data_IF_665965187089
#
_entry.id   IF_665965187089
#
_cell.length_a   1.000
_cell.length_b   1.000
_cell.length_c   1.000
_cell.angle_alpha   90.00
_cell.angle_beta   90.00
_cell.angle_gamma   90.00
#
_symmetry.space_group_name_H-M   'P 1'
#
loop_
_entity.id
_entity.type
_entity.pdbx_description
1 polymer ?
#
# COMPACT_ATOMS: atom_id res chain seq x y z
N UNK A 1 -9.26 15.94 14.75
CA UNK A 1 -8.20 17.44 15.33
C UNK A 1 -8.44 18.16 13.85
N UNK A 2 -8.84 19.24 14.23
CA UNK A 2 -8.39 19.93 12.36
C UNK A 2 -7.16 20.56 12.24
N UNK A 3 -5.87 20.30 11.61
CA UNK A 3 -4.84 19.97 11.66
C UNK A 3 -5.08 20.84 9.94
N UNK A 4 -4.20 22.36 10.52
CA UNK A 4 -4.32 23.34 9.39
C UNK A 4 -3.09 22.29 7.78
N UNK A 5 -3.11 22.55 6.60
CA UNK A 5 -2.35 21.82 5.75
C UNK A 5 -0.99 21.94 5.45
N UNK A 6 -0.04 21.37 5.36
CA UNK A 6 1.09 20.88 5.44
C UNK A 6 1.26 22.38 4.14
N UNK A 7 3.23 22.91 4.56
CA UNK A 7 3.04 24.30 3.92
C UNK A 7 3.57 23.78 2.77
N UNK A 8 3.27 24.39 1.48
CA UNK A 8 3.91 24.11 -0.08
C UNK A 8 5.05 23.35 -0.42
N UNK A 9 5.81 23.54 0.67
CA UNK A 9 7.65 23.17 0.41
C UNK A 9 8.33 22.13 1.67
N UNK A 10 6.36 21.47 1.98
CA UNK A 10 6.54 20.58 3.39
C UNK A 10 6.36 19.20 2.90
N UNK A 11 6.98 17.45 3.21
CA UNK A 11 7.04 17.26 3.02
C UNK A 11 6.26 16.26 4.19
N UNK A 12 4.52 15.74 4.14
CA UNK A 12 4.05 15.06 5.20
C UNK A 12 3.43 13.79 4.52
N UNK A 13 3.61 12.68 5.55
CA UNK A 13 3.29 11.37 5.92
C UNK A 13 2.34 11.26 6.77
N UNK A 14 1.35 11.26 6.47
CA UNK A 14 0.03 10.96 7.50
C UNK A 14 -0.38 9.40 7.20
N UNK A 15 0.20 8.72 7.98
CA UNK A 15 -0.42 7.07 8.19
C UNK A 15 -2.03 7.09 9.48
N UNK A 16 -2.26 6.10 8.29
CA UNK A 16 -3.93 5.56 9.04
C UNK A 16 -4.31 4.08 9.27
N UNK A 17 -4.50 3.45 10.19
CA UNK A 17 -4.91 2.63 10.62
C UNK A 17 -5.86 2.03 11.96
N UNK A 18 -6.87 2.01 11.30
CA UNK A 18 -8.05 1.87 12.73
C UNK A 18 -8.15 0.46 13.66
N UNK A 19 -7.13 -0.52 13.41
CA UNK A 19 -6.92 -1.70 13.88
C UNK A 19 -7.22 -2.56 12.30
N UNK A 20 -8.32 -2.30 11.65
CA UNK A 20 -8.30 -3.18 10.51
C UNK A 20 -7.56 -2.34 9.12
N UNK A 21 -7.29 -2.52 8.16
CA UNK A 21 -7.03 -2.04 7.21
C UNK A 21 -5.44 -0.65 7.38
N UNK A 22 -5.11 -0.10 6.14
CA UNK A 22 -4.04 0.77 6.25
C UNK A 22 -4.01 1.38 5.10
N UNK A 23 -3.71 2.42 4.92
CA UNK A 23 -3.24 3.75 4.23
C UNK A 23 -2.62 4.75 4.48
N UNK A 24 -1.85 5.26 3.42
CA UNK A 24 -0.94 6.04 4.08
C UNK A 24 -1.88 7.52 2.58
N UNK A 25 -1.79 8.70 2.84
CA UNK A 25 -1.28 10.26 2.45
C UNK A 25 -0.41 10.96 2.86
N UNK A 26 0.16 11.51 1.07
CA UNK A 26 1.61 11.97 1.55
C UNK A 26 1.56 13.06 0.82
N UNK A 27 1.80 14.14 1.45
CA UNK A 27 1.85 16.02 0.70
C UNK A 27 3.38 15.61 -0.06
N UNK A 28 4.07 16.13 -0.87
CA UNK A 28 4.90 15.96 -2.25
C UNK A 28 5.20 17.68 -2.06
N UNK A 29 4.95 18.47 -1.93
CA UNK A 29 4.59 19.88 -1.83
C UNK A 29 3.90 19.94 -3.02
N UNK A 30 3.55 21.52 -3.28
CA UNK A 30 2.88 22.56 -4.13
C UNK A 30 1.62 21.68 -4.10
N UNK A 31 0.85 21.02 -2.98
CA UNK A 31 -0.66 20.86 -2.59
C UNK A 31 -0.39 19.88 -3.91
N UNK A 32 0.55 18.96 -3.74
CA UNK A 32 0.30 17.60 -4.72
C UNK A 32 0.27 16.47 -3.77
N UNK A 33 -0.66 15.60 -4.15
CA UNK A 33 -0.74 14.49 -2.91
C UNK A 33 -0.66 13.36 -3.33
N UNK A 34 -0.69 11.96 -2.83
CA UNK A 34 -0.28 10.82 -3.21
C UNK A 34 -0.98 10.14 -2.13
N UNK A 35 -1.88 8.97 -2.56
CA UNK A 35 -2.51 8.16 -1.80
C UNK A 35 -2.20 6.45 -1.90
N UNK A 36 -1.57 5.92 -0.69
CA UNK A 36 -1.05 4.42 -0.76
C UNK A 36 -1.85 3.94 -0.33
N UNK A 37 -2.85 3.14 -0.60
CA UNK A 37 -3.86 1.84 -0.32
C UNK A 37 -5.05 2.63 0.43
N UNK A 38 -5.67 1.99 0.81
CA UNK A 38 -6.93 2.36 1.09
C UNK A 38 -7.37 2.04 2.69
N UNK A 39 -7.79 3.10 3.36
CA UNK A 39 -8.90 2.65 4.34
C UNK A 39 -10.05 2.74 4.58
N UNK A 40 -10.65 2.22 5.61
CA UNK A 40 -12.43 2.83 5.05
C UNK A 40 -13.04 2.84 6.62
N UNK A 41 -13.74 4.11 7.20
CA UNK A 41 -14.44 4.16 8.02
C UNK A 41 -16.17 3.12 8.32
N UNK A 42 -15.77 2.16 8.85
CA UNK A 42 -16.72 1.01 9.11
C UNK A 42 -18.60 2.14 9.65
N UNK A 43 -18.12 3.31 10.14
CA UNK A 43 -19.65 4.17 10.37
C UNK A 43 -19.47 4.76 9.21
N UNK A 44 -18.56 5.67 9.18
CA UNK A 44 -18.99 6.82 7.87
C UNK A 44 -19.51 6.47 6.17
N UNK A 45 -19.10 4.89 6.36
CA UNK A 45 -18.83 4.17 4.91
C UNK A 45 -17.93 5.10 4.45
N UNK A 46 -17.02 5.66 4.37
CA UNK A 46 -16.19 6.61 3.30
C UNK A 46 -14.71 6.05 3.51
N UNK A 47 -13.77 6.25 2.85
CA UNK A 47 -12.70 6.05 2.33
C UNK A 47 -11.36 7.38 3.68
N UNK A 48 -10.94 6.73 4.12
CA UNK A 48 -10.04 7.48 5.22
C UNK A 48 -9.35 8.17 4.84
N UNK A 49 -8.41 8.42 3.45
CA UNK A 49 -8.03 9.09 2.66
C UNK A 49 -8.54 10.64 2.21
N UNK A 50 -10.20 10.15 1.74
CA UNK A 50 -10.81 11.00 1.05
C UNK A 50 -11.22 12.16 2.20
N UNK A 51 -11.35 11.41 3.26
CA UNK A 51 -11.97 12.30 4.84
C UNK A 51 -11.13 12.99 4.93
N UNK A 52 -9.47 12.52 5.48
CA UNK A 52 -8.76 13.63 5.85
C UNK A 52 -8.12 14.47 4.83
N UNK A 53 -7.97 14.74 3.20
CA UNK A 53 -7.96 15.36 2.33
C UNK A 53 -9.59 16.54 2.48
N UNK A 54 -10.90 16.53 2.32
CA UNK A 54 -11.81 16.57 3.05
C UNK A 54 -11.59 17.96 3.78
N UNK A 55 -11.26 17.28 5.23
CA UNK A 55 -11.16 17.89 6.43
C UNK A 55 -10.14 19.02 6.47
N UNK A 56 -8.95 18.84 5.36
CA UNK A 56 -7.83 19.77 5.13
C UNK A 56 -8.37 20.88 4.14
N UNK A 57 -9.61 20.51 3.49
CA UNK A 57 -10.27 21.50 2.57
C UNK A 57 -9.15 21.34 1.21
N UNK A 58 -8.88 20.78 1.06
CA UNK A 58 -8.28 20.00 -0.64
C UNK A 58 -9.32 19.08 -1.22
N UNK A 59 -8.85 19.48 -2.58
CA UNK A 59 -10.02 18.69 -3.41
C UNK A 59 -9.05 17.66 -4.30
N UNK A 60 -9.82 16.40 -3.49
CA UNK A 60 -8.63 15.54 -4.13
C UNK A 60 -8.74 14.82 -5.97
N UNK A 61 -9.68 15.14 -6.64
CA UNK A 61 -10.27 15.15 -7.97
C UNK A 61 -8.39 15.64 -7.89
N UNK A 62 -8.06 16.92 -8.03
CA UNK A 62 -6.88 17.49 -8.68
C UNK A 62 -6.17 17.46 -7.76
N UNK A 63 -6.24 17.43 -7.02
CA UNK A 63 -4.74 17.66 -5.96
C UNK A 63 -3.78 16.24 -6.38
N UNK A 64 -4.79 15.22 -6.00
CA UNK A 64 -3.87 13.74 -5.78
C UNK A 64 -3.42 13.31 -7.01
N UNK A 65 -1.87 12.85 -7.32
CA UNK A 65 -1.22 12.73 -8.88
C UNK A 65 -1.01 11.23 -8.89
N UNK A 66 -1.48 10.54 -7.78
CA UNK A 66 -0.79 9.30 -7.60
C UNK A 66 -1.32 8.61 -6.92
N UNK A 67 -2.10 7.54 -6.93
CA UNK A 67 -2.69 6.57 -5.95
C UNK A 67 -1.91 5.33 -6.43
N UNK A 68 -1.49 4.60 -5.49
CA UNK A 68 -1.23 2.91 -5.33
C UNK A 68 -1.88 2.06 -4.54
N UNK A 69 -2.00 1.59 -5.02
CA UNK A 69 -2.50 0.37 -4.56
C UNK A 69 -1.40 -1.06 -4.10
N UNK A 70 -0.96 -1.14 -2.88
CA UNK A 70 0.54 -1.99 -2.69
C UNK A 70 0.19 -3.34 -3.32
N UNK A 71 -1.40 -3.72 -2.68
CA UNK A 71 -1.59 -5.09 -3.14
C UNK A 71 -2.99 -5.31 -2.69
N UNK A 72 -3.44 -6.29 -3.16
CA UNK A 72 -5.37 -6.41 -3.45
C UNK A 72 -5.72 -7.36 -2.29
N UNK A 73 -4.86 -7.41 -1.25
CA UNK A 73 -5.81 -7.85 0.14
C UNK A 73 -6.93 -6.66 1.12
N UNK A 74 -8.21 -7.05 1.61
CA UNK A 74 -9.26 -6.38 1.53
C UNK A 74 -8.58 -5.35 2.66
N UNK A 75 -7.51 -5.47 3.37
CA UNK A 75 -6.64 -4.16 4.41
C UNK A 75 -6.14 -3.38 3.96
N UNK A 76 -5.87 -3.16 2.81
CA UNK A 76 -5.33 -2.46 1.57
C UNK A 76 -6.61 -1.70 0.79
N UNK A 77 -6.94 -2.42 0.22
CA UNK A 77 -8.08 -1.82 -0.85
C UNK A 77 -9.29 -1.72 -0.76
N UNK A 78 -9.84 -1.57 0.82
CA UNK A 78 -11.21 -1.64 1.18
C UNK A 78 -11.47 0.05 1.23
N UNK A 79 -12.23 0.56 0.31
CA UNK A 79 -12.57 2.19 -0.15
C UNK A 79 -11.88 2.62 -1.53
N UNK A 80 -11.07 1.35 -1.75
CA UNK A 80 -10.24 2.09 -3.08
C UNK A 80 -10.73 2.79 -4.42
N UNK A 81 -11.60 1.75 -4.45
CA UNK A 81 -13.00 2.29 -5.59
C UNK A 81 -13.78 4.04 -5.39
N UNK A 82 -13.61 4.18 -4.09
CA UNK A 82 -13.83 5.53 -4.41
C UNK A 82 -13.13 6.65 -4.16
N UNK A 83 -12.05 6.09 -3.99
CA UNK A 83 -10.88 7.13 -4.16
C UNK A 83 -10.06 6.95 -5.95
N UNK A 84 -9.95 5.71 -6.63
CA UNK A 84 -10.42 5.52 -8.13
C UNK A 84 -11.44 6.27 -8.42
N UNK A 85 -12.58 6.58 -8.30
CA UNK A 85 -13.69 7.69 -8.58
C UNK A 85 -13.28 9.04 -8.61
N UNK A 86 -12.85 9.70 -7.26
CA UNK A 86 -12.92 10.91 -7.28
C UNK A 86 -11.53 11.72 -7.26
N UNK A 87 -10.18 10.84 -7.73
CA UNK A 87 -9.00 11.64 -7.58
C UNK A 87 -9.03 11.48 -9.29
N UNK A 88 -9.89 11.76 -9.85
CA UNK A 88 -9.61 12.19 -11.60
C UNK A 88 -8.26 12.34 -12.22
N UNK A 89 -7.34 13.07 -11.48
CA UNK A 89 -6.15 13.77 -12.11
C UNK A 89 -5.02 12.58 -11.26
N UNK A 90 -5.30 11.78 -10.74
CA UNK A 90 -4.25 10.94 -10.64
C UNK A 90 -4.23 9.68 -11.57
N UNK A 91 -2.88 9.30 -11.80
CA UNK A 91 -2.32 7.94 -11.94
C UNK A 91 -2.24 7.01 -11.21
N UNK A 92 -3.52 6.09 -11.56
CA UNK A 92 -3.89 4.68 -10.16
C UNK A 92 -2.29 3.38 -10.67
N UNK A 93 -1.65 3.10 -9.76
CA UNK A 93 -0.50 1.92 -10.06
C UNK A 93 -0.91 1.08 -9.27
N UNK A 94 -0.40 -0.20 -9.74
CA UNK A 94 -0.20 -1.47 -8.97
C UNK A 94 0.53 -2.37 -9.39
N UNK A 95 0.99 -3.32 -9.07
CA UNK A 95 1.57 -4.44 -9.74
C UNK A 95 1.13 -4.98 -10.82
N UNK A 96 2.13 -5.05 -11.86
CA UNK A 96 2.14 -5.89 -12.93
C UNK A 96 1.32 -7.04 -13.05
N UNK A 97 1.21 -7.65 -11.97
CA UNK A 97 0.73 -9.21 -11.69
C UNK A 97 -1.36 -8.98 -11.71
N UNK A 98 -1.71 -7.61 -11.28
CA UNK A 98 -3.15 -7.29 -10.76
C UNK A 98 -3.71 -6.77 -12.27
N UNK A 99 -3.04 -7.08 -13.66
CA UNK A 99 -3.92 -6.79 -14.66
C UNK A 99 -3.60 -7.72 -15.71
N UNK A 100 -3.61 -9.46 -14.97
CA UNK A 100 -2.75 -10.64 -15.69
C UNK A 100 -4.42 -11.15 -16.38
N UNK A 101 -4.47 -11.69 -17.51
CA UNK A 101 -5.63 -12.60 -17.54
C UNK A 101 -6.37 -13.93 -16.29
N UNK A 102 -5.63 -13.96 -15.98
CA UNK A 102 -5.54 -15.06 -14.66
C UNK A 102 -6.07 -14.28 -13.36
N UNK A 103 -5.69 -12.68 -13.49
CA UNK A 103 -6.64 -11.84 -12.22
C UNK A 103 -7.76 -11.28 -12.39
N UNK A 104 -8.05 -10.62 -13.96
CA UNK A 104 -9.45 -10.66 -14.71
C UNK A 104 -9.66 -11.63 -14.18
N UNK A 105 -9.72 -12.81 -14.83
CA UNK A 105 -10.96 -13.90 -15.24
C UNK A 105 -11.00 -14.04 -13.40
N UNK A 106 -10.36 -14.08 -12.32
CA UNK A 106 -10.37 -13.70 -10.90
C UNK A 106 -11.59 -12.75 -10.06
N UNK A 107 -11.17 -11.66 -10.80
CA UNK A 107 -11.87 -10.59 -10.22
C UNK A 107 -12.94 -10.84 -10.83
N UNK A 108 -13.76 -11.39 -12.42
CA UNK A 108 -14.48 -11.05 -13.04
C UNK A 108 -15.95 -12.33 -12.14
N UNK A 109 -14.77 -13.65 -11.71
CA UNK A 109 -15.76 -14.91 -11.06
C UNK A 109 -16.42 -14.56 -9.83
N UNK A 110 -14.98 -14.06 -9.39
CA UNK A 110 -15.56 -13.73 -7.95
C UNK A 110 -15.87 -12.19 -7.03
N UNK A 111 -16.47 -11.33 -8.39
CA UNK A 111 -16.76 -9.88 -7.68
C UNK A 111 -18.12 -9.53 -7.27
N UNK A 112 -18.71 -10.42 -8.21
CA UNK A 112 -20.49 -10.94 -7.68
C UNK A 112 -21.18 -10.03 -8.55
N UNK A 113 -20.72 -9.36 -9.72
CA UNK A 113 -21.35 -8.38 -10.12
C UNK A 113 -22.25 -8.82 -11.41
N UNK A 114 -21.75 -10.51 -11.49
CA UNK A 114 -23.09 -10.73 -12.61
C UNK A 114 -23.68 -12.34 -12.03
N UNK A 115 -22.83 -12.61 -10.95
CA UNK A 115 -23.20 -14.33 -10.04
C UNK A 115 -23.25 -13.67 -8.43
N UNK A 116 -24.23 -14.43 -8.13
CA UNK A 116 -24.73 -14.43 -6.27
C UNK A 116 -23.43 -15.12 -5.90
N UNK A 117 -22.34 -15.06 -5.37
CA UNK A 117 -21.20 -15.68 -4.17
C UNK A 117 -21.62 -15.05 -3.43
N UNK A 118 -21.40 -16.58 -2.44
CA UNK A 118 -21.43 -16.38 -0.44
C UNK A 118 -20.16 -14.74 -0.38
N UNK A 119 -21.03 -13.97 0.26
CA UNK A 119 -19.69 -12.61 0.60
C UNK A 119 -18.80 -13.07 1.54
N UNK A 120 -17.36 -13.15 1.49
CA UNK A 120 -16.26 -12.96 2.42
C UNK A 120 -15.41 -11.81 2.00
N UNK A 121 -14.60 -12.14 2.67
CA UNK A 121 -13.41 -10.08 2.81
C UNK A 121 -12.86 -10.11 1.70
N UNK A 122 -12.53 -11.21 0.93
CA UNK A 122 -11.52 -11.35 -0.63
C UNK A 122 -12.63 -11.24 -1.63
N UNK A 123 -14.24 -11.67 -1.15
CA UNK A 123 -14.99 -11.29 -2.42
C UNK A 123 -15.53 -9.56 -2.05
N UNK A 124 -15.28 -8.65 -0.78
CA UNK A 124 -15.00 -7.27 -1.61
C UNK A 124 -13.99 -6.98 -1.95
N UNK A 125 -12.47 -7.51 -1.98
CA UNK A 125 -11.95 -7.05 -2.65
C UNK A 125 -11.29 -7.03 -3.94
N UNK A 126 -12.33 -8.49 -4.21
CA UNK A 126 -12.57 -8.25 -5.85
C UNK A 126 -13.31 -7.49 -6.62
N UNK A 127 -14.54 -7.41 -6.00
CA UNK A 127 -15.53 -6.14 -6.05
C UNK A 127 -14.90 -4.72 -6.28
N UNK A 128 -13.75 -4.37 -5.23
CA UNK A 128 -13.14 -2.81 -4.94
C UNK A 128 -12.45 -2.97 -6.45
N UNK A 129 -11.49 -4.19 -6.64
CA UNK A 129 -11.10 -3.73 -8.06
C UNK A 129 -11.60 -4.20 -8.99
N UNK A 130 -12.68 -4.44 -9.53
CA UNK A 130 -13.54 -4.81 -10.48
C UNK A 130 -13.78 -2.76 -11.06
N UNK A 131 -14.12 -2.80 -9.64
CA UNK A 131 -14.97 -1.31 -9.90
C UNK A 131 -13.59 -0.34 -10.11
N UNK A 132 -12.33 -0.50 -9.67
CA UNK A 132 -11.58 0.26 -9.77
C UNK A 132 -10.47 0.14 -11.67
N UNK A 133 -10.92 -0.68 -11.62
CA UNK A 133 -10.57 -1.62 -13.02
C UNK A 133 -12.00 -0.85 -14.09
N UNK A 134 -13.09 -0.66 -13.41
CA UNK A 134 -13.97 -0.46 -14.41
C UNK A 134 -13.64 1.65 -14.58
N UNK A 135 -12.98 1.72 -13.21
CA UNK A 135 -12.99 3.43 -13.67
C UNK A 135 -11.44 3.73 -14.59
N UNK A 136 -10.70 2.98 -14.30
CA UNK A 136 -9.07 2.95 -15.56
C UNK A 136 -9.88 2.73 -16.77
N UNK A 137 -10.63 2.29 -17.20
CA UNK A 137 -11.85 1.40 -18.31
C UNK A 137 -11.95 3.06 -19.02
N UNK A 138 -12.64 3.86 -18.14
CA UNK A 138 -13.68 4.78 -18.22
C UNK A 138 -12.98 6.13 -18.51
N UNK A 139 -11.85 6.33 -17.96
CA UNK A 139 -10.79 7.06 -17.65
C UNK A 139 -10.15 6.82 -18.98
N UNK A 140 -9.78 5.67 -19.81
CA UNK A 140 -8.99 5.46 -20.97
C UNK A 140 -10.05 5.69 -22.38
N UNK A 141 -11.00 5.47 -21.83
CA UNK A 141 -12.52 5.98 -22.96
C UNK A 141 -12.43 7.79 -23.19
N UNK A 142 -11.96 8.40 -22.18
CA UNK A 142 -11.90 9.35 -22.37
C UNK A 142 -11.17 10.55 -22.57
N UNK A 143 -9.94 9.74 -22.75
CA UNK A 143 -8.21 10.33 -22.74
C UNK A 143 -8.10 10.64 -24.17
N UNK A 144 -8.86 10.78 -24.67
CA UNK A 144 -8.64 11.26 -26.57
C UNK A 144 -7.92 12.25 -26.68
N UNK A 145 -8.03 13.24 -25.67
CA UNK A 145 -7.31 14.73 -25.87
C UNK A 145 -5.73 14.28 -25.26
N UNK A 146 -4.49 15.20 -25.94
CA UNK A 146 -3.19 15.05 -25.38
C UNK A 146 -2.72 15.68 -24.31
N UNK A 147 -3.53 15.88 -23.63
CA UNK A 147 -3.28 16.85 -22.37
C UNK A 147 -3.98 15.87 -21.01
N UNK A 148 -4.22 14.79 -20.95
CA UNK A 148 -5.26 14.00 -20.25
C UNK A 148 -3.70 13.33 -18.94
N UNK A 149 -3.88 13.64 -17.75
CA UNK A 149 -3.09 11.88 -17.24
C UNK A 149 -3.19 10.75 -17.89
N UNK A 150 -2.29 9.90 -17.73
CA UNK A 150 -2.31 8.70 -17.88
C UNK A 150 -2.94 7.73 -16.75
N UNK A 151 -4.08 7.32 -17.30
CA UNK A 151 -4.70 6.67 -16.27
C UNK A 151 -4.50 6.03 -15.26
N UNK A 152 -3.47 4.96 -15.99
CA UNK A 152 -2.64 3.74 -15.26
C UNK A 152 -1.51 3.72 -15.22
N UNK A 153 -0.51 3.04 -14.79
CA UNK A 153 0.71 2.61 -14.76
C UNK A 153 0.45 1.06 -13.99
N UNK A 154 1.31 0.06 -14.85
CA UNK A 154 1.28 -1.55 -14.11
C UNK A 154 2.66 -0.83 -13.39
N UNK A 155 3.01 -1.80 -12.48
CA UNK A 155 4.92 -1.70 -11.77
C UNK A 155 5.42 -2.66 -11.44
N UNK A 156 6.81 -2.42 -11.25
CA UNK A 156 7.42 -3.58 -11.81
C UNK A 156 8.84 -3.42 -10.43
N UNK A 157 9.76 -3.90 -9.82
CA UNK A 157 11.08 -3.44 -9.32
C UNK A 157 12.11 -2.36 -9.97
N UNK A 158 12.30 -1.56 -9.70
CA UNK A 158 13.32 -0.22 -10.02
C UNK A 158 12.57 0.07 -11.42
N UNK A 159 11.71 0.38 -11.03
CA UNK A 159 10.84 1.23 -12.09
C UNK A 159 10.35 2.77 -11.03
N UNK A 160 10.75 4.02 -11.65
CA UNK A 160 10.44 5.33 -11.54
C UNK A 160 9.21 5.08 -12.26
N UNK A 161 8.33 5.60 -11.10
CA UNK A 161 6.48 5.95 -11.48
C UNK A 161 6.07 6.99 -11.15
N UNK A 162 7.04 8.47 -10.66
CA UNK A 162 6.85 9.62 -10.75
C UNK A 162 8.15 10.46 -10.65
N UNK A 163 7.87 11.22 -11.54
CA UNK A 163 9.27 12.64 -11.43
C UNK A 163 8.66 13.63 -11.64
N UNK A 164 8.96 14.77 -10.41
CA UNK A 164 8.53 16.36 -10.88
C UNK A 164 9.53 17.24 -10.68
N UNK A 165 9.76 18.26 -10.61
CA UNK A 165 10.37 18.98 -10.41
C UNK A 165 9.88 20.43 -10.43
N UNK A 166 9.19 21.21 -9.58
CA UNK A 166 8.55 22.43 -9.29
C UNK A 166 8.82 22.85 -8.03
N UNK A 167 8.81 24.85 -8.33
CA UNK A 167 9.05 25.38 -7.59
C UNK A 167 10.42 24.95 -6.29
N UNK A 168 11.33 24.76 -7.28
CA UNK A 168 12.59 23.85 -6.49
C UNK A 168 12.56 22.48 -5.22
N UNK A 169 11.27 22.37 -5.71
CA UNK A 169 10.95 21.35 -4.90
C UNK A 169 11.30 19.81 -6.03
N UNK A 170 11.83 19.05 -5.74
CA UNK A 170 12.06 17.77 -6.71
C UNK A 170 11.76 16.54 -6.14
N UNK A 171 10.58 15.97 -6.86
CA UNK A 171 10.19 14.32 -6.12
C UNK A 171 10.37 13.67 -7.01
N UNK A 172 10.99 12.07 -6.88
CA UNK A 172 10.54 11.24 -7.31
C UNK A 172 10.08 9.76 -6.45
N UNK A 173 9.63 8.93 -6.72
CA UNK A 173 8.75 7.89 -6.19
C UNK A 173 9.13 6.33 -7.65
N UNK A 174 9.77 5.61 -6.51
CA UNK A 174 10.20 4.60 -7.16
C UNK A 174 9.20 3.60 -6.60
N UNK A 175 8.99 2.32 -7.38
CA UNK A 175 8.26 0.82 -6.96
C UNK A 175 9.84 0.05 -7.15
N UNK A 176 10.00 0.03 -6.19
CA UNK A 176 11.15 -1.37 -5.85
C UNK A 176 10.44 -2.77 -5.91
N UNK A 177 9.48 -3.10 -6.18
CA UNK A 177 8.99 -4.70 -6.23
C UNK A 177 7.47 -4.01 -6.89
N UNK A 178 6.76 -5.20 -7.50
CA UNK A 178 7.74 -6.93 -7.24
C UNK A 178 8.50 -7.07 -8.24
N UNK A 179 9.59 -8.08 -8.31
CA UNK A 179 10.69 -8.83 -9.14
C UNK A 179 9.95 -9.10 -9.98
N UNK A 180 10.33 -9.72 -11.24
CA UNK A 180 10.07 -10.58 -12.13
C UNK A 180 9.60 -11.79 -12.14
N UNK A 181 10.73 -12.36 -10.81
CA UNK A 181 10.22 -13.70 -10.33
C UNK A 181 9.06 -13.76 -9.48
N UNK A 182 8.75 -12.34 -8.51
CA UNK A 182 7.63 -12.51 -7.48
C UNK A 182 6.43 -12.27 -8.15
N UNK A 183 6.36 -11.79 -9.86
CA UNK A 183 5.38 -11.28 -10.69
C UNK A 183 5.18 -12.97 -11.13
N UNK A 184 5.74 -13.83 -11.56
CA UNK A 184 5.90 -15.06 -11.95
C UNK A 184 4.93 -16.08 -11.18
N UNK A 185 5.44 -15.69 -9.82
CA UNK A 185 5.00 -16.51 -8.23
C UNK A 185 3.74 -15.93 -8.61
N UNK A 186 3.32 -14.56 -8.14
CA UNK A 186 1.82 -14.40 -8.25
C UNK A 186 1.04 -14.65 -8.98
N UNK A 187 1.30 -14.99 -10.48
CA UNK A 187 0.15 -15.25 -11.66
C UNK A 187 -0.13 -17.06 -10.78
N UNK A 188 0.77 -17.78 -10.72
CA UNK A 188 0.85 -19.40 -10.53
C UNK A 188 0.10 -18.95 -9.16
N UNK A 189 -0.09 -18.49 -8.45
CA UNK A 189 -0.78 -18.22 -7.06
C UNK A 189 -2.42 -17.98 -7.69
N UNK A 190 -2.52 -16.86 -8.16
CA UNK A 190 -4.13 -16.49 -9.32
C UNK A 190 -3.99 -17.13 -9.66
N UNK A 191 -3.68 -17.65 -10.39
CA UNK A 191 -4.70 -19.07 -11.04
C UNK A 191 -4.42 -20.39 -10.50
N UNK A 192 -4.21 -20.75 -9.57
CA UNK A 192 -4.77 -21.64 -8.43
C UNK A 192 -5.85 -21.31 -7.55
N UNK A 193 -5.85 -20.15 -7.51
CA UNK A 193 -7.26 -19.44 -7.17
C UNK A 193 -8.16 -19.59 -8.22
N UNK A 194 -8.51 -19.58 -8.84
CA UNK A 194 -9.77 -20.18 -10.20
C UNK A 194 -9.78 -21.48 -9.90
N UNK A 195 -11.71 -21.50 -9.61
CA UNK A 195 -11.59 -22.98 -9.59
C UNK A 195 -12.44 -23.49 -10.59
N UNK A 196 -12.26 -25.18 -10.78
CA UNK A 196 -12.22 -25.58 -11.89
C UNK A 196 -13.60 -25.66 -12.57
N UNK A 197 -13.97 -25.86 -14.02
CA UNK A 197 -15.15 -25.77 -14.52
C UNK A 197 -16.69 -26.38 -14.09
N UNK A 198 -15.95 -27.48 -13.36
CA UNK A 198 -17.27 -28.67 -12.59
C UNK A 198 -17.40 -28.35 -10.95
N UNK A 199 -16.95 -26.66 -10.35
CA UNK A 199 -16.65 -26.44 -8.90
C UNK A 199 -17.84 -25.38 -8.74
N UNK A 200 -18.77 -26.04 -7.82
CA UNK A 200 -20.10 -24.76 -7.49
C UNK A 200 -19.51 -23.51 -6.74
N UNK A 201 -19.52 -22.43 -7.08
CA UNK A 201 -19.13 -21.02 -6.93
C UNK A 201 -20.08 -20.88 -6.31
N UNK A 202 -20.98 -21.46 -5.73
CA UNK A 202 -22.16 -20.26 -4.45
C UNK A 202 -20.90 -20.70 -3.18
N UNK A 203 -20.58 -22.03 -2.39
CA UNK A 203 -19.96 -22.12 -1.70
C UNK A 203 -18.13 -21.70 -2.04
N UNK A 204 -17.62 -21.24 -3.08
CA UNK A 204 -16.33 -21.03 -3.41
C UNK A 204 -15.81 -19.52 -2.13
N UNK A 205 -14.97 -19.68 -1.42
CA UNK A 205 -14.11 -18.55 -0.49
C UNK A 205 -12.85 -18.83 -1.10
N UNK A 206 -12.26 -17.78 -1.49
CA UNK A 206 -11.15 -17.09 -1.73
C UNK A 206 -10.00 -17.53 -1.09
N UNK A 207 -9.07 -18.81 -1.53
CA UNK A 207 -8.25 -19.14 0.06
C UNK A 207 -7.48 -17.90 -0.07
N UNK A 208 -6.67 -17.70 1.42
CA UNK A 208 -5.73 -16.59 1.60
C UNK A 208 -4.63 -16.92 1.35
N UNK A 209 -3.98 -15.67 0.44
CA UNK A 209 -2.48 -16.25 -0.24
C UNK A 209 -1.31 -16.36 0.62
N UNK A 210 -0.52 -17.58 0.12
CA UNK A 210 0.78 -18.16 0.61
C UNK A 210 1.92 -16.52 1.49
N UNK A 211 1.44 -15.64 0.35
CA UNK A 211 2.61 -14.78 0.44
C UNK A 211 2.32 -13.51 -0.38
N UNK A 212 2.34 -12.29 0.41
CA UNK A 212 2.19 -11.03 -0.35
C UNK A 212 3.42 -10.68 -1.51
N UNK A 213 3.12 -11.91 -2.73
CA UNK A 213 4.05 -11.53 -3.29
C UNK A 213 3.82 -10.47 -4.46
N UNK A 214 2.74 -9.93 -4.81
CA UNK A 214 2.15 -8.78 -5.41
C UNK A 214 2.53 -7.34 -4.72
N UNK A 215 2.69 -6.87 -3.55
CA UNK A 215 3.30 -6.28 -3.05
C UNK A 215 4.44 -5.07 -3.78
N UNK A 216 3.50 -4.34 -3.43
CA UNK A 216 4.83 -3.21 -4.02
C UNK A 216 5.19 -2.14 -3.52
N UNK A 217 6.53 -1.96 -2.93
CA UNK A 217 7.24 -1.32 -2.07
C UNK A 217 7.83 0.04 -2.79
N UNK A 218 7.46 1.39 -2.50
CA UNK A 218 8.38 2.77 -2.84
C UNK A 218 8.83 3.50 -2.09
N UNK A 219 9.99 3.63 -2.50
CA UNK A 219 10.46 4.80 -2.52
C UNK A 219 10.14 5.81 -2.61
N UNK A 220 9.85 7.08 -2.17
CA UNK A 220 9.79 8.41 -2.22
C UNK A 220 10.81 9.21 -1.58
N UNK A 221 11.87 9.79 -3.04
CA UNK A 221 12.83 11.18 -2.62
C UNK A 221 11.78 12.57 -2.72
N UNK A 222 12.43 13.54 -1.47
CA UNK A 222 11.75 14.35 -1.84
C UNK A 222 13.08 15.42 -1.24
N UNK A 223 13.39 15.84 -2.51
CA UNK A 223 14.79 16.88 -2.39
C UNK A 223 16.32 16.14 -1.89
N UNK A 224 16.56 15.98 -0.81
CA UNK A 224 17.57 15.40 -0.03
C UNK A 224 17.00 14.07 1.36
N UNK A 225 16.11 14.14 0.77
CA UNK A 225 15.15 13.23 2.06
C UNK A 225 14.69 11.83 0.88
N UNK A 226 15.07 10.92 1.52
CA UNK A 226 14.58 9.89 1.54
C UNK A 226 13.37 8.82 2.26
N UNK A 227 12.21 8.14 2.09
CA UNK A 227 11.86 7.67 2.69
C UNK A 227 10.85 6.37 1.73
N UNK A 228 11.23 5.08 2.94
CA UNK A 228 10.55 3.54 1.89
C UNK A 228 9.61 3.44 3.13
N UNK A 229 8.99 2.84 2.00
CA UNK A 229 7.51 2.83 2.49
C UNK A 229 7.05 0.76 1.84
N UNK A 230 7.39 0.03 2.72
CA UNK A 230 7.55 -1.19 3.09
C UNK A 230 6.51 -1.99 2.59
N UNK A 231 5.27 -1.55 2.30
CA UNK A 231 3.89 -2.31 2.38
C UNK A 231 4.25 -3.66 3.11
N UNK A 232 3.31 -4.62 2.38
CA UNK A 232 3.57 -5.99 3.34
C UNK A 232 4.27 -7.19 2.80
N UNK A 233 5.54 -6.58 1.95
CA UNK A 233 6.39 -7.50 1.17
C UNK A 233 7.32 -8.48 2.58
N UNK A 234 7.40 -9.82 1.98
CA UNK A 234 7.73 -10.58 3.15
C UNK A 234 9.59 -10.43 2.52
N UNK A 235 10.39 -10.76 3.49
CA UNK A 235 11.62 -11.56 2.91
C UNK A 235 11.50 -12.91 2.76
N UNK A 236 12.13 -13.35 1.66
CA UNK A 236 12.28 -15.14 1.26
C UNK A 236 13.48 -15.40 1.76
N UNK A 237 14.64 -14.31 1.69
CA UNK A 237 15.76 -15.21 1.40
C UNK A 237 16.27 -15.31 0.21
N UNK A 238 15.42 -15.38 -0.82
CA UNK A 238 16.32 -15.55 -2.66
C UNK A 238 16.54 -14.32 -2.84
N UNK A 239 17.21 -14.38 -3.78
CA UNK A 239 18.00 -13.31 -4.30
C UNK A 239 16.99 -12.93 -5.37
N UNK A 240 16.28 -13.57 -6.03
CA UNK A 240 15.08 -12.84 -6.97
C UNK A 240 13.71 -12.35 -6.52
N UNK A 241 13.11 -12.95 -4.87
CA UNK A 241 12.55 -12.52 -4.59
C UNK A 241 12.54 -11.37 -3.01
N UNK A 242 11.29 -10.72 -2.79
CA UNK A 242 11.43 -10.47 -1.17
C UNK A 242 12.04 -9.11 -1.48
N UNK A 243 12.32 -9.15 0.13
CA UNK A 243 13.18 -7.85 0.59
C UNK A 243 14.58 -8.44 -0.29
N UNK A 244 15.58 -9.45 0.20
CA UNK A 244 16.77 -9.76 -0.40
C UNK A 244 17.24 -8.81 -2.11
N UNK A 245 15.47 -9.51 -3.01
CA UNK A 245 16.05 -9.21 -4.31
C UNK A 245 15.92 -7.09 -3.98
N UNK A 246 15.38 -6.80 -3.32
CA UNK A 246 15.45 -4.82 -3.33
C UNK A 246 16.78 -4.88 -3.35
N UNK A 247 17.44 -5.19 -1.94
CA UNK A 247 18.65 -4.68 -1.52
C UNK A 247 19.78 -4.88 -2.22
N UNK A 248 19.65 -6.08 -2.78
CA UNK A 248 21.12 -6.03 -4.09
C UNK A 248 20.63 -5.67 -5.30
N UNK A 249 19.72 -4.69 -5.53
CA UNK A 249 19.48 -4.41 -6.51
C UNK A 249 20.69 -3.46 -7.25
N UNK A 250 21.08 -3.09 -7.79
CA UNK A 250 21.42 -1.56 -8.30
C UNK A 250 21.33 -0.56 -9.18
N UNK A 251 19.84 -1.04 -9.16
CA UNK A 251 18.85 -0.20 -10.19
C UNK A 251 17.85 0.75 -9.61
N UNK A 252 18.27 0.39 -8.40
CA UNK A 252 17.01 1.38 -7.49
C UNK A 252 18.28 2.20 -7.06
N UNK A 253 17.60 3.44 -6.70
CA UNK A 253 17.89 4.95 -5.56
C UNK A 253 18.96 4.41 -4.33
N UNK A 254 19.60 4.34 -4.20
CA UNK A 254 20.91 3.88 -3.37
C UNK A 254 21.05 4.11 -1.94
N UNK A 255 20.36 5.65 -1.60
CA UNK A 255 20.00 6.67 -0.55
C UNK A 255 18.98 5.48 0.45
N UNK A 256 20.09 6.44 2.03
CA UNK A 256 19.49 5.61 2.96
C UNK A 256 17.88 6.72 3.52
N UNK A 257 16.76 6.13 3.60
CA UNK A 257 15.68 6.67 4.46
C UNK A 257 15.70 7.00 5.46
N UNK A 258 15.10 8.19 5.88
CA UNK A 258 15.17 9.07 7.21
C UNK A 258 13.55 8.14 7.96
N UNK A 259 12.91 7.85 6.77
CA UNK A 259 11.72 7.40 7.33
C UNK A 259 11.41 5.92 6.63
N UNK A 260 11.07 5.31 7.77
CA UNK A 260 10.46 3.49 7.37
C UNK A 260 9.30 3.09 7.43
N UNK A 261 8.24 2.77 6.42
CA UNK A 261 7.23 2.15 6.93
C UNK A 261 7.11 0.78 7.20
N UNK A 262 7.27 0.43 8.45
CA UNK A 262 7.11 -0.72 8.62
C UNK A 262 6.67 -1.81 7.32
N UNK A 263 6.79 -3.15 7.36
CA UNK A 263 6.67 -4.04 6.40
C UNK A 263 5.86 -4.96 7.42
N UNK A 264 4.20 -4.96 6.90
CA UNK A 264 3.56 -6.15 7.21
C UNK A 264 2.84 -6.26 8.60
N UNK A 265 2.91 -4.63 8.23
CA UNK A 265 1.98 -4.62 10.30
C UNK A 265 3.23 -5.09 11.05
N UNK A 266 5.19 -5.28 11.03
CA UNK A 266 5.91 -5.45 12.03
C UNK A 266 5.65 -6.90 12.33
N UNK A 267 5.64 -7.59 11.29
CA UNK A 267 5.85 -9.42 11.22
C UNK A 267 7.12 -9.01 11.27
N UNK A 268 7.65 -10.26 11.39
CA UNK A 268 8.73 -10.91 10.90
C UNK A 268 9.25 -11.57 9.97
N UNK A 269 8.55 -12.14 9.24
CA UNK A 269 8.15 -12.28 7.76
C UNK A 269 8.87 -10.98 7.21
N UNK A 270 8.35 -9.49 7.34
CA UNK A 270 8.52 -8.91 6.46
C UNK A 270 10.48 -7.75 7.19
N UNK A 271 10.81 -8.45 8.20
CA UNK A 271 11.98 -8.38 8.72
C UNK A 271 13.40 -8.63 7.75
N UNK A 272 14.10 -7.75 7.14
CA UNK A 272 14.99 -7.87 6.58
C UNK A 272 16.30 -7.32 7.45
N UNK A 273 17.29 -7.59 8.02
CA UNK A 273 18.91 -7.18 8.85
C UNK A 273 19.62 -6.14 7.49
N UNK A 274 19.42 -6.65 6.41
CA UNK A 274 20.31 -6.05 4.87
C UNK A 274 19.13 -5.12 4.96
N UNK A 275 18.60 -4.76 5.01
CA UNK A 275 17.06 -3.54 4.68
C UNK A 275 17.94 -2.33 5.86
N UNK A 276 18.01 -2.78 6.94
CA UNK A 276 17.86 -2.05 8.40
C UNK A 276 19.51 -1.53 7.97
N UNK A 277 20.53 -2.17 7.68
CA UNK A 277 21.70 -2.31 7.41
C UNK A 277 21.93 -1.16 5.65
N UNK A 278 21.43 -1.36 4.89
CA UNK A 278 21.59 -0.94 3.80
C UNK A 278 21.12 0.22 3.27
N UNK A 279 19.66 0.23 3.43
CA UNK A 279 18.29 1.12 2.85
C UNK A 279 17.76 1.90 4.31
N UNK A 280 18.09 1.83 5.12
CA UNK A 280 17.69 2.91 6.51
C UNK A 280 19.02 3.65 7.15
N UNK A 281 18.50 4.96 7.30
CA UNK A 281 19.48 5.95 8.18
C UNK A 281 19.48 5.33 9.61
N UNK A 282 20.64 5.63 10.30
CA UNK A 282 20.63 5.24 11.71
C UNK A 282 19.14 6.49 12.72
N UNK A 283 18.76 5.59 13.66
CA UNK A 283 17.69 6.25 14.00
C UNK A 283 16.71 6.45 13.20
N UNK A 284 16.30 6.31 11.68
CA UNK A 284 15.29 6.87 11.22
C UNK A 284 13.78 6.81 12.12
N UNK A 285 13.03 7.74 11.32
CA UNK A 285 11.59 7.72 11.85
C UNK A 285 10.83 6.02 11.22
N UNK A 286 10.30 5.31 12.08
CA UNK A 286 10.26 4.47 11.58
C UNK A 286 8.14 4.11 12.21
N UNK A 287 7.55 3.52 11.58
CA UNK A 287 5.92 3.97 11.69
C UNK A 287 4.80 3.00 11.36
N UNK A 288 4.35 2.74 11.84
CA UNK A 288 3.62 1.20 11.47
C UNK A 288 1.94 1.24 11.76
N UNK A 289 1.20 0.62 11.29
CA UNK A 289 0.06 0.08 11.60
C UNK A 289 -0.14 -1.27 12.41
N UNK A 290 -0.91 -1.67 13.13
CA UNK A 290 -1.37 -2.60 13.78
C UNK A 290 -2.68 -3.90 12.91
N UNK A 291 -2.71 -4.89 12.61
CA UNK A 291 -3.18 -5.61 12.32
C UNK A 291 -4.34 -6.61 13.81
N UNK A 292 -5.26 -5.98 13.63
CA UNK A 292 -6.01 -6.40 14.77
C UNK A 292 -6.78 -7.54 14.56
N UNK A 293 -7.13 -8.71 15.40
CA UNK A 293 -7.38 -10.11 14.92
C UNK A 293 -7.15 -10.62 14.03
N UNK A 294 -8.19 -12.18 13.88
CA UNK A 294 -7.73 -13.33 12.88
C UNK A 294 -6.86 -14.20 13.62
N UNK A 295 -5.29 -14.91 12.87
CA UNK A 295 -4.63 -15.70 14.09
C UNK A 295 -4.32 -15.34 14.68
N UNK A 296 -3.49 -13.85 14.83
CA UNK A 296 -2.48 -13.31 15.84
C UNK A 296 -2.35 -11.82 15.46
N UNK A 297 -2.39 -11.11 16.36
CA UNK A 297 -2.44 -9.33 16.38
C UNK A 297 -0.98 -9.06 15.83
N UNK A 298 -1.13 -8.44 14.92
CA UNK A 298 0.58 -7.93 14.42
C UNK A 298 0.10 -6.71 14.63
N UNK A 299 1.39 -5.78 15.28
CA UNK A 299 2.95 -6.48 15.99
C UNK A 299 2.60 -7.27 17.29
N UNK A 300 3.26 -7.87 17.61
CA UNK A 300 3.43 -8.59 18.99
C UNK A 300 4.53 -7.86 19.81
N UNK A 301 4.29 -8.27 21.24
CA UNK A 301 5.84 -7.86 22.01
C UNK A 301 7.08 -7.87 21.58
N UNK A 302 7.32 -9.29 20.57
CA UNK A 302 8.49 -9.76 20.08
C UNK A 302 8.49 -8.79 18.73
N UNK A 303 8.07 -8.90 17.82
CA UNK A 303 8.11 -7.92 17.15
C UNK A 303 8.34 -6.46 17.09
N UNK A 304 7.54 -5.49 18.18
CA UNK A 304 8.40 -4.48 18.98
C UNK A 304 9.53 -4.60 19.47
N UNK A 305 9.96 -5.57 20.14
CA UNK A 305 11.21 -5.25 20.70
C UNK A 305 12.51 -5.79 19.56
N UNK A 306 12.64 -6.29 18.48
CA UNK A 306 13.25 -6.95 17.64
C UNK A 306 12.95 -5.58 17.01
N UNK A 307 12.38 -5.05 16.70
CA UNK A 307 12.60 -3.04 15.76
C UNK A 307 13.04 -2.17 16.36
N UNK A 308 12.74 -1.50 17.74
CA UNK A 308 13.25 -1.37 18.62
C UNK A 308 14.89 -1.34 18.81
N UNK A 309 15.28 -2.52 18.60
CA UNK A 309 16.88 -2.42 18.42
C UNK A 309 17.53 -1.62 16.96
N UNK A 310 16.67 -1.63 16.15
CA UNK A 310 17.24 -0.68 15.39
C UNK A 310 16.71 1.09 15.28
N UNK A 311 15.88 1.55 16.25
CA UNK A 311 15.57 3.34 16.24
C UNK A 311 14.71 3.31 17.66
N UNK A 312 15.09 4.18 17.98
CA UNK A 312 14.16 4.43 19.64
C UNK A 312 13.18 5.04 18.74
N UNK A 313 13.18 5.89 17.56
CA UNK A 313 11.94 6.45 16.80
C UNK A 313 10.31 5.59 16.51
N UNK A 314 9.87 4.72 16.99
CA UNK A 314 8.79 3.89 16.29
C UNK A 314 7.82 4.42 16.84
N UNK A 315 6.51 4.34 15.71
CA UNK A 315 5.33 4.85 16.37
C UNK A 315 3.99 3.68 15.55
N UNK A 316 3.22 3.64 15.92
CA UNK A 316 1.85 3.17 15.77
C UNK A 316 0.52 3.44 15.72
N UNK A 317 -0.09 3.50 14.80
CA UNK A 317 -1.53 3.72 14.98
C UNK A 317 -2.59 3.40 15.45
N UNK A 318 -2.16 1.94 16.22
CA UNK A 318 -3.27 2.01 17.63
C UNK A 318 -2.04 1.40 18.86
N UNK A 319 -3.12 1.87 20.03
CA UNK A 319 -2.44 1.04 21.10
C UNK A 319 -2.19 -0.65 21.05
N UNK A 320 -0.74 -0.80 21.80
CA UNK A 320 0.07 -1.90 21.71
C UNK A 320 -0.87 -2.21 23.44
N UNK A 321 -2.16 -2.90 23.27
CA UNK A 321 -2.61 -3.61 24.76
C UNK A 321 -1.12 -4.32 25.18
N UNK A 322 -0.61 -3.44 26.11
CA UNK A 322 0.46 -4.47 27.06
C UNK A 322 -0.84 -5.22 27.95
N UNK A 323 -0.86 -6.91 27.57
CA UNK A 323 -0.90 -7.19 28.54
C UNK A 323 -0.37 -8.00 29.73
N UNK A 324 0.42 -6.53 30.56
CA UNK A 324 1.24 -6.96 32.21
C UNK A 324 0.26 -6.39 32.57
N UNK A 325 -0.26 -7.71 33.62
CA UNK A 325 -0.75 -7.39 35.09
C UNK A 325 -0.81 -6.29 35.92
N UNK A 326 0.34 -5.80 35.84
CA UNK A 326 0.62 -5.12 36.51
C UNK A 326 1.49 -3.56 36.38
N UNK A 327 1.81 -3.23 35.22
CA UNK A 327 2.62 -1.98 34.84
C UNK A 327 2.04 -1.28 33.51
N UNK A 328 1.82 -0.16 33.53
CA UNK A 328 1.53 0.60 32.42
C UNK A 328 2.51 1.59 31.66
N UNK A 329 3.34 1.16 30.34
CA UNK A 329 4.06 1.89 30.02
C UNK A 329 3.44 2.47 28.72
N UNK A 330 2.96 3.25 28.37
CA UNK A 330 1.99 4.40 27.27
C UNK A 330 3.26 4.44 26.05
N UNK A 331 3.21 3.87 25.28
CA UNK A 331 3.42 4.56 23.70
C UNK A 331 3.09 5.41 22.93
N UNK A 332 3.62 7.00 23.06
CA UNK A 332 2.68 8.09 22.91
C UNK A 332 2.03 7.83 20.98
N UNK A 333 0.78 8.10 21.60
CA UNK A 333 0.05 8.55 20.21
C UNK A 333 0.21 9.88 19.56
N UNK A 334 0.47 9.77 18.57
CA UNK A 334 0.11 11.03 17.53
C UNK A 334 -1.02 11.03 16.76
#
# INVERSE_FOLDING_TARGET
MQSDPPNFDEVEVSLFGPGIGECLVVHIGNNEWIIIDSCFDAKTKKSIPLTYLEELGINPSNAVKLFAISHWHSDHIRGASQIAEQCNSATICFSQALMTQEFLTLVDIFSGLDRIVLADKDTCATKEMATVIKTIRNRCKNNQTKSTPIPYLLVSNDQRIYNKINNGIVCEIWALSPSSESILNSLKEIANLIPPPDESLIRSVIPKPTQNHNSVVLNLKYNNYNILLGSDLEETKNPLTGWSCIVHSSNRPCEKSLLFKIPHHGSITGHSDDVWEKMIEKDAICIMTSKIGGKKDLPDQTDINRIKKFTQNLYSTSYLYQKNKNETQLLKKQ
#
